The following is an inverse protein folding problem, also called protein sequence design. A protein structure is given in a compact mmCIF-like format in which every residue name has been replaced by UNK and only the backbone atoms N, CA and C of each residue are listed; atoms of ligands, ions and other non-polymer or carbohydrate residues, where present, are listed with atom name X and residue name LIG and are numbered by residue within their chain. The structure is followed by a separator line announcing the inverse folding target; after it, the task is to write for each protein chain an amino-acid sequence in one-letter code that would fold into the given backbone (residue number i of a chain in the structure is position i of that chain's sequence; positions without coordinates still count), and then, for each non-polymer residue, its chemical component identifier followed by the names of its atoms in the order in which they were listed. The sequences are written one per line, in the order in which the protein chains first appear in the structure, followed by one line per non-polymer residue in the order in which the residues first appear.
data_IF_214169783889
#
_entry.id   IF_214169783889
#
_cell.length_a   1.000
_cell.length_b   1.000
_cell.length_c   1.000
_cell.angle_alpha   90.00
_cell.angle_beta   90.00
_cell.angle_gamma   90.00
#
_symmetry.space_group_name_H-M   'P 1'
#
loop_
_entity.id
_entity.type
_entity.pdbx_description
1 polymer ?
#
# COMPACT_ATOMS: atom_id res chain seq x y z
N UNK A 1 0.71 -13.60 10.33
CA UNK A 1 -0.48 -13.45 10.52
C UNK A 1 -1.16 -14.46 10.22
N UNK A 2 -0.86 -15.79 10.94
CA UNK A 2 -0.94 -16.99 9.67
C UNK A 2 -1.68 -18.08 11.32
N UNK A 3 -1.49 -18.10 12.48
CA UNK A 3 -2.04 -18.70 13.02
C UNK A 3 -3.18 -18.53 13.87
N UNK A 4 -3.22 -17.24 14.01
CA UNK A 4 -4.79 -17.43 14.55
C UNK A 4 -6.43 -17.52 14.14
N UNK A 5 -5.54 -17.02 11.98
CA UNK A 5 -6.97 -16.84 11.67
C UNK A 5 -7.32 -17.91 10.95
N UNK A 6 -7.18 -19.49 11.09
CA UNK A 6 -8.12 -20.40 11.73
C UNK A 6 -9.21 -20.81 12.14
N UNK A 7 -8.53 -19.94 13.43
CA UNK A 7 -9.64 -19.85 14.66
C UNK A 7 -10.26 -19.12 14.95
N UNK A 8 -10.38 -17.62 14.29
CA UNK A 8 -10.98 -16.44 14.77
C UNK A 8 -11.70 -16.08 13.63
N UNK A 9 -13.51 -15.94 13.51
CA UNK A 9 -14.14 -15.29 12.48
C UNK A 9 -13.72 -14.14 11.81
N UNK A 10 -13.06 -12.99 12.83
CA UNK A 10 -12.35 -11.71 12.29
C UNK A 10 -10.94 -11.62 13.28
N UNK A 11 -9.63 -11.35 12.48
CA UNK A 11 -8.22 -11.37 13.24
C UNK A 11 -8.42 -9.51 12.85
N UNK A 12 -8.38 -8.30 13.49
CA UNK A 12 -7.79 -7.06 13.58
C UNK A 12 -6.45 -7.24 14.52
N UNK A 13 -5.54 -6.69 13.17
CA UNK A 13 -4.36 -6.17 14.16
C UNK A 13 -5.05 -4.27 14.45
N UNK A 14 -4.52 -3.83 15.36
CA UNK A 14 -4.49 -2.61 15.98
C UNK A 14 -3.27 -1.64 15.78
N UNK A 15 -2.99 -0.37 15.70
CA UNK A 15 -1.87 0.13 16.09
C UNK A 15 -2.17 0.97 17.43
N UNK A 16 -0.92 0.32 18.21
CA UNK A 16 -1.47 0.95 19.55
C UNK A 16 -0.59 2.46 20.15
N UNK A 17 0.31 2.80 19.07
CA UNK A 17 0.30 4.60 18.87
C UNK A 17 -1.16 5.42 18.55
N UNK A 18 -2.35 4.76 18.13
CA UNK A 18 -3.43 5.57 17.42
C UNK A 18 -4.83 5.24 18.60
N UNK A 19 -4.35 4.16 19.65
CA UNK A 19 -5.43 3.26 20.77
C UNK A 19 -5.05 4.59 21.95
N UNK A 20 -4.67 5.78 22.26
CA UNK A 20 -4.76 6.34 23.30
C UNK A 20 -4.89 6.02 24.72
N UNK A 21 -6.41 5.28 24.69
CA UNK A 21 -6.92 4.45 25.91
C UNK A 21 -6.16 3.41 26.35
N UNK A 22 -5.58 2.63 25.75
CA UNK A 22 -4.78 1.14 26.19
C UNK A 22 -3.87 1.80 27.16
N UNK A 23 -2.95 3.31 27.05
CA UNK A 23 -1.70 3.53 27.56
C UNK A 23 -2.16 4.05 28.58
N UNK A 24 -3.39 4.24 29.61
CA UNK A 24 -3.96 5.11 30.32
C UNK A 24 -4.02 4.24 31.85
N UNK A 25 -3.04 3.85 32.77
CA UNK A 25 -3.65 3.07 33.74
C UNK A 25 -3.45 1.99 33.97
N UNK A 26 -3.26 1.15 34.88
CA UNK A 26 -2.64 -0.80 35.09
C UNK A 26 -2.62 -1.66 34.20
N UNK A 27 -1.66 -2.13 33.89
CA UNK A 27 -1.90 -3.34 32.88
C UNK A 27 -1.80 -4.53 33.18
N UNK A 28 -2.53 -5.15 32.82
CA UNK A 28 -2.91 -6.43 32.82
C UNK A 28 -3.60 -7.15 31.59
N UNK A 29 -3.43 -8.05 30.90
CA UNK A 29 -3.90 -9.37 30.27
C UNK A 29 -5.39 -9.20 30.04
N UNK A 30 -6.24 -9.20 31.19
CA UNK A 30 -7.27 -9.02 31.21
C UNK A 30 -8.10 -7.84 31.53
N UNK A 31 -7.35 -6.79 31.84
CA UNK A 31 -7.90 -5.18 31.49
C UNK A 31 -7.57 -4.85 30.51
N UNK A 32 -6.48 -5.11 29.60
CA UNK A 32 -6.45 -4.32 28.22
C UNK A 32 -7.16 -5.55 27.17
N UNK A 33 -8.05 -6.64 27.57
CA UNK A 33 -8.64 -7.62 26.70
C UNK A 33 -10.13 -6.85 26.58
N UNK A 34 -10.35 -6.48 27.89
CA UNK A 34 -11.54 -5.61 28.20
C UNK A 34 -11.67 -4.66 27.42
N UNK A 35 -10.77 -3.68 27.63
CA UNK A 35 -10.26 -2.05 27.03
C UNK A 35 -10.49 -2.18 25.40
N UNK A 36 -9.94 -3.31 24.76
CA UNK A 36 -9.67 -3.65 23.23
C UNK A 36 -11.28 -3.96 22.96
N UNK A 37 -11.76 -4.67 23.44
CA UNK A 37 -13.26 -5.31 23.50
C UNK A 37 -14.05 -4.15 23.50
N UNK A 38 -14.04 -3.32 24.14
CA UNK A 38 -15.14 -1.84 24.41
C UNK A 38 -14.50 -0.67 23.08
N UNK A 39 -13.72 -0.73 22.95
CA UNK A 39 -12.86 -0.03 21.89
C UNK A 39 -13.14 -0.84 20.14
N UNK A 40 -13.32 -1.86 20.26
CA UNK A 40 -13.60 -2.46 18.97
C UNK A 40 -15.99 -2.00 18.92
N UNK A 41 -16.33 -2.29 19.69
CA UNK A 41 -17.84 -2.52 20.11
C UNK A 41 -18.31 -1.06 19.82
N UNK A 42 -17.71 0.35 20.20
CA UNK A 42 -17.67 1.31 19.92
C UNK A 42 -17.01 1.86 18.92
N UNK A 43 -16.55 0.98 17.81
CA UNK A 43 -15.56 1.40 16.76
C UNK A 43 -14.43 2.14 16.25
N UNK A 44 -13.65 2.52 17.81
CA UNK A 44 -13.11 3.24 18.07
C UNK A 44 -11.81 2.67 17.53
N UNK A 45 -11.69 1.25 17.63
CA UNK A 45 -10.17 1.12 17.42
C UNK A 45 -10.07 0.90 15.76
N UNK A 46 -9.10 1.18 15.64
CA UNK A 46 -8.01 1.74 14.26
C UNK A 46 -7.42 0.49 13.32
N UNK A 47 -8.20 -0.40 13.20
CA UNK A 47 -7.24 -1.06 11.77
C UNK A 47 -6.38 -1.06 11.15
N UNK A 48 -5.23 -1.91 11.15
CA UNK A 48 -3.79 -1.73 10.12
C UNK A 48 -4.16 -2.53 9.46
N UNK A 49 -4.17 -2.36 8.37
CA UNK A 49 -4.21 -2.92 6.39
C UNK A 49 -2.90 -4.35 7.12
N UNK A 50 -3.28 -5.50 6.41
CA UNK A 50 -2.08 -6.42 7.40
C UNK A 50 -2.68 -7.54 6.12
N UNK A 51 -2.63 -6.86 4.59
CA UNK A 51 -3.43 -7.96 3.75
C UNK A 51 -2.73 -9.45 3.52
N UNK A 52 -2.88 -10.41 3.12
CA UNK A 52 -2.59 -12.17 2.96
C UNK A 52 -1.55 -11.87 2.20
N UNK A 53 -1.16 -11.12 0.78
CA UNK A 53 -0.48 -10.60 -0.14
C UNK A 53 0.02 -9.60 0.12
N UNK A 54 1.59 -9.47 0.22
CA UNK A 54 2.26 -8.44 0.18
C UNK A 54 2.32 -7.60 -0.31
N UNK A 55 2.42 -6.11 -0.27
CA UNK A 55 2.81 -5.22 -1.73
C UNK A 55 3.41 -5.40 -2.38
N UNK A 56 4.06 -6.44 -2.53
CA UNK A 56 5.55 -7.05 -3.52
C UNK A 56 5.14 -7.09 -5.15
N UNK A 57 4.09 -7.36 -4.73
CA UNK A 57 3.14 -7.35 -6.33
C UNK A 57 2.66 -6.22 -6.78
N UNK A 58 2.12 -6.04 -5.98
CA UNK A 58 1.66 -4.20 -6.41
C UNK A 58 2.69 -3.09 -6.59
N UNK A 59 3.54 -3.51 -5.94
CA UNK A 59 5.28 -2.74 -5.81
C UNK A 59 6.19 -2.99 -7.56
N UNK A 60 5.81 -4.69 -7.93
CA UNK A 60 6.82 -4.89 -8.99
C UNK A 60 5.71 -4.51 -10.24
N UNK A 61 4.31 -4.81 -10.14
CA UNK A 61 3.21 -4.14 -11.43
C UNK A 61 3.71 -2.05 -11.31
N UNK A 62 3.75 -1.30 -10.43
CA UNK A 62 3.92 -0.20 -10.14
C UNK A 62 5.76 0.39 -10.92
N UNK A 63 6.41 -0.58 -10.42
CA UNK A 63 7.85 -0.51 -10.91
C UNK A 63 7.49 -0.75 -12.70
N UNK A 64 7.29 -2.03 -12.52
CA UNK A 64 6.94 -2.21 -14.54
C UNK A 64 6.85 -1.07 -15.39
N UNK A 65 5.02 -0.67 -14.75
CA UNK A 65 4.69 -0.04 -15.43
C UNK A 65 5.73 1.89 -15.96
N UNK A 66 6.00 1.91 -14.80
CA UNK A 66 7.14 3.33 -14.78
C UNK A 66 8.14 2.95 -16.01
N UNK A 67 8.70 1.93 -15.98
CA UNK A 67 10.14 1.44 -16.67
C UNK A 67 9.14 1.37 -18.60
N UNK A 68 7.96 0.99 -18.63
CA UNK A 68 7.35 0.74 -19.58
C UNK A 68 6.92 2.08 -20.32
N UNK A 69 6.26 3.08 -19.69
CA UNK A 69 6.39 4.16 -19.57
C UNK A 69 7.59 5.20 -20.03
N UNK A 70 8.82 4.95 -19.43
CA UNK A 70 9.92 5.97 -19.77
C UNK A 70 10.41 5.23 -21.17
N UNK A 71 10.28 3.97 -21.04
CA UNK A 71 11.08 2.92 -22.36
C UNK A 71 10.03 3.60 -23.59
N UNK A 72 8.75 3.59 -24.02
CA UNK A 72 7.90 4.42 -25.00
C UNK A 72 8.16 6.38 -25.25
N UNK A 73 8.84 6.43 -24.20
CA UNK A 73 9.14 7.95 -24.62
C UNK A 73 10.61 8.10 -24.98
N UNK A 74 11.74 7.57 -24.13
CA UNK A 74 13.02 7.18 -25.22
C UNK A 74 13.19 6.21 -26.75
N UNK A 75 11.65 5.53 -26.63
CA UNK A 75 11.71 4.86 -28.23
C UNK A 75 11.04 6.01 -29.28
N UNK A 76 10.17 6.99 -28.33
CA UNK A 76 9.74 8.28 -29.26
C UNK A 76 10.43 8.71 -29.70
N UNK A 77 11.74 9.56 -28.97
CA UNK A 77 12.55 10.44 -28.93
C UNK A 77 13.71 9.83 -29.65
N UNK A 78 14.37 9.08 -29.93
CA UNK A 78 14.78 8.19 -30.98
C UNK A 78 14.47 8.25 -32.15
N UNK A 79 13.05 8.01 -32.69
CA UNK A 79 12.67 7.72 -33.88
C UNK A 79 12.76 9.72 -33.80
N UNK A 80 11.90 10.32 -33.30
CA UNK A 80 12.04 12.34 -33.24
C UNK A 80 13.23 12.04 -33.62
N UNK A 81 14.63 11.76 -33.29
CA UNK A 81 15.98 11.86 -33.74
C UNK A 81 16.08 11.61 -34.85
N UNK A 82 15.74 10.65 -35.51
CA UNK A 82 15.89 10.37 -37.06
C UNK A 82 14.96 11.05 -38.21
N UNK A 83 14.16 11.08 -37.45
CA UNK A 83 13.16 12.36 -38.72
C UNK A 83 13.87 13.69 -38.55
N UNK A 84 14.34 14.35 -37.41
CA UNK A 84 15.19 15.25 -37.39
C UNK A 84 16.36 15.28 -38.33
N UNK A 85 17.28 14.48 -38.51
CA UNK A 85 18.36 13.99 -39.13
C UNK A 85 18.04 13.82 -40.72
N UNK A 86 16.49 14.10 -41.09
CA UNK A 86 16.24 14.00 -42.28
C UNK A 86 15.06 15.13 -42.25
N UNK A 87 15.58 16.46 -41.71
CA UNK A 87 15.06 17.63 -41.65
C UNK A 87 13.42 17.70 -41.52
N UNK A 88 12.79 16.60 -41.32
CA UNK A 88 11.98 16.40 -40.94
C UNK A 88 10.94 16.58 -40.03
N UNK A 89 10.06 17.89 -39.71
CA UNK A 89 9.65 18.33 -38.34
C UNK A 89 8.72 17.76 -37.50
N UNK A 90 8.87 16.88 -36.23
CA UNK A 90 7.94 15.83 -35.42
C UNK A 90 8.18 16.68 -34.43
N UNK A 91 6.12 17.00 -33.90
CA UNK A 91 6.40 18.04 -32.69
C UNK A 91 5.48 17.05 -31.85
N UNK A 92 4.62 17.16 -30.54
CA UNK A 92 3.41 16.89 -30.02
C UNK A 92 4.59 15.43 -29.55
N UNK A 93 3.02 14.59 -28.56
CA UNK A 93 3.58 13.50 -27.97
C UNK A 93 3.31 12.58 -28.80
N UNK A 94 2.79 12.31 -30.23
CA UNK A 94 3.06 11.74 -31.12
C UNK A 94 4.04 11.29 -31.81
N UNK A 95 4.68 9.62 -32.40
CA UNK A 95 5.62 9.96 -33.29
C UNK A 95 4.92 9.85 -35.24
#
# INVERSE_FOLDING_TARGET
MTLLKPHVSRLVVCDPRKNALLKQGSKSDRIDARKLAELLRTHQLKPVYHGEHGLRTLKELGGSYLTITQDVTRVMNRIKALYRSWAIPCSGTTV
#
